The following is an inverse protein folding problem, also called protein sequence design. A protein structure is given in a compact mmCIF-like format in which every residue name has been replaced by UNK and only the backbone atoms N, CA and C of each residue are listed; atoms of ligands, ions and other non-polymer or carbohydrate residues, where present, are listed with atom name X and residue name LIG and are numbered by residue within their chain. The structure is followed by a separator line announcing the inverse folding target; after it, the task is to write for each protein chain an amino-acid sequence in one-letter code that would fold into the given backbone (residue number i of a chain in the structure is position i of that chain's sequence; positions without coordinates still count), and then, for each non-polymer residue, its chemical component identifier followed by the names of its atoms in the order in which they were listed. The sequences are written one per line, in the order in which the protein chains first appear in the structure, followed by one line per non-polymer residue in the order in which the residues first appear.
data_IF_137378702761
#
_entry.id   IF_137378702761
#
_cell.length_a   1.000
_cell.length_b   1.000
_cell.length_c   1.000
_cell.angle_alpha   90.00
_cell.angle_beta   90.00
_cell.angle_gamma   90.00
#
_symmetry.space_group_name_H-M   'P 1'
#
loop_
_entity.id
_entity.type
_entity.pdbx_description
1 polymer ?
#
# COMPACT_ATOMS: atom_id res chain seq x y z
N UNK A 1 -14.66 -71.85 -24.49
CA UNK A 1 -15.01 -70.43 -23.59
C UNK A 1 -13.30 -69.80 -23.58
N UNK A 2 -12.88 -69.00 -24.45
CA UNK A 2 -11.89 -68.33 -24.57
C UNK A 2 -11.91 -67.00 -24.38
N UNK A 3 -12.21 -66.36 -23.65
CA UNK A 3 -11.66 -64.74 -23.44
C UNK A 3 -10.52 -64.12 -21.95
N UNK A 4 -9.54 -64.34 -22.18
CA UNK A 4 -8.75 -63.99 -21.08
C UNK A 4 -8.18 -62.70 -22.18
N UNK A 5 -9.38 -61.64 -21.57
CA UNK A 5 -8.73 -60.71 -21.92
C UNK A 5 -7.84 -59.64 -21.05
N UNK A 6 -6.38 -59.67 -21.22
CA UNK A 6 -5.92 -58.30 -21.63
C UNK A 6 -5.59 -57.29 -20.86
N UNK A 7 -4.82 -57.30 -19.90
CA UNK A 7 -3.51 -56.68 -18.98
C UNK A 7 -3.00 -55.69 -20.22
N UNK A 8 -3.38 -54.70 -20.25
CA UNK A 8 -2.47 -53.80 -21.27
C UNK A 8 -0.86 -53.94 -20.43
N UNK A 9 0.09 -54.21 -21.26
CA UNK A 9 1.66 -54.32 -21.01
C UNK A 9 1.95 -52.89 -20.62
N UNK A 10 2.03 -52.24 -19.51
CA UNK A 10 2.40 -51.02 -19.40
C UNK A 10 4.29 -51.12 -19.51
N UNK A 11 4.58 -50.84 -20.68
CA UNK A 11 5.76 -50.27 -21.21
C UNK A 11 6.45 -49.46 -21.22
N UNK A 12 6.05 -48.57 -20.39
CA UNK A 12 6.26 -47.45 -20.03
C UNK A 12 7.70 -47.23 -19.94
N UNK A 13 8.39 -47.30 -20.95
CA UNK A 13 10.39 -47.51 -21.05
C UNK A 13 10.58 -46.04 -20.75
N UNK A 14 10.55 -45.54 -19.61
CA UNK A 14 10.79 -44.46 -18.88
C UNK A 14 12.48 -43.55 -19.07
N UNK A 15 12.31 -43.67 -20.56
CA UNK A 15 13.57 -42.48 -21.01
C UNK A 15 14.24 -41.78 -20.28
N UNK A 16 14.65 -41.77 -19.02
CA UNK A 16 14.70 -41.03 -17.83
C UNK A 16 16.07 -40.39 -19.12
N UNK A 17 15.56 -38.93 -19.69
CA UNK A 17 16.08 -38.05 -20.58
C UNK A 17 16.90 -37.29 -19.07
N UNK A 18 18.29 -36.88 -19.26
CA UNK A 18 18.16 -35.77 -18.30
C UNK A 18 18.11 -34.33 -18.20
N UNK A 19 17.54 -34.17 -17.56
CA UNK A 19 16.83 -32.63 -17.41
C UNK A 19 18.07 -31.82 -17.77
N UNK A 20 18.26 -31.62 -18.57
CA UNK A 20 19.36 -30.34 -18.87
C UNK A 20 18.35 -28.93 -18.14
N UNK A 21 19.02 -28.65 -16.87
CA UNK A 21 18.61 -27.57 -16.32
C UNK A 21 19.46 -26.59 -17.06
N UNK A 22 19.10 -25.96 -18.05
CA UNK A 22 19.52 -24.28 -18.40
C UNK A 22 18.94 -23.48 -17.40
N UNK A 23 20.40 -23.69 -16.38
CA UNK A 23 20.05 -22.07 -15.61
C UNK A 23 20.43 -21.31 -16.21
N UNK A 24 19.71 -20.19 -16.19
CA UNK A 24 18.78 -19.32 -17.32
C UNK A 24 19.68 -18.00 -16.96
N UNK A 25 20.46 -17.91 -15.96
CA UNK A 25 21.27 -16.84 -15.26
C UNK A 25 21.58 -15.66 -16.24
N UNK A 26 22.64 -16.46 -17.13
CA UNK A 26 22.75 -15.31 -18.54
C UNK A 26 21.83 -14.61 -19.74
N UNK A 27 21.08 -15.82 -19.53
CA UNK A 27 19.94 -15.24 -21.03
C UNK A 27 18.66 -14.71 -20.22
N UNK A 28 18.41 -14.68 -18.64
CA UNK A 28 17.61 -13.92 -18.15
C UNK A 28 17.71 -12.16 -17.78
N UNK A 29 19.17 -11.95 -17.68
CA UNK A 29 19.45 -10.69 -17.91
C UNK A 29 19.50 -10.00 -19.51
N UNK A 30 20.13 -10.87 -20.16
CA UNK A 30 20.01 -10.67 -21.68
C UNK A 30 18.41 -10.30 -22.44
N UNK A 31 17.72 -11.28 -21.51
CA UNK A 31 16.20 -11.29 -22.46
C UNK A 31 15.04 -9.56 -21.39
N UNK A 32 15.47 -9.37 -20.02
CA UNK A 32 15.49 -8.24 -19.64
C UNK A 32 15.53 -7.08 -20.25
N UNK A 33 17.52 -6.89 -21.05
CA UNK A 33 17.64 -6.00 -21.72
C UNK A 33 17.12 -5.81 -23.49
N UNK A 34 16.35 -6.81 -23.51
CA UNK A 34 15.88 -7.19 -24.98
C UNK A 34 14.52 -6.78 -24.74
N UNK A 35 13.69 -6.74 -23.86
CA UNK A 35 12.58 -6.31 -24.05
C UNK A 35 12.32 -4.84 -23.75
N UNK A 36 13.49 -4.14 -22.87
CA UNK A 36 13.40 -3.03 -22.74
C UNK A 36 13.51 -2.61 -24.50
N UNK A 37 14.56 -2.91 -25.11
CA UNK A 37 14.99 -2.49 -26.19
C UNK A 37 13.90 -2.82 -27.51
N UNK A 38 13.59 -3.85 -27.63
CA UNK A 38 12.22 -3.64 -28.40
C UNK A 38 10.98 -3.06 -28.11
N UNK A 39 10.86 -2.60 -27.11
CA UNK A 39 9.51 -1.38 -26.92
C UNK A 39 10.15 -0.12 -27.01
N UNK A 40 11.16 0.63 -27.31
CA UNK A 40 11.28 2.05 -27.05
C UNK A 40 11.54 2.19 -28.37
N UNK A 41 10.68 3.18 -29.22
CA UNK A 41 10.95 3.85 -30.63
C UNK A 41 12.10 3.88 -30.64
N UNK A 42 13.28 3.72 -30.26
CA UNK A 42 14.85 3.55 -30.59
C UNK A 42 15.21 2.65 -31.64
N UNK A 43 14.52 1.34 -31.44
CA UNK A 43 14.92 0.41 -32.22
C UNK A 43 14.59 0.16 -33.41
N UNK A 44 13.33 1.02 -34.12
CA UNK A 44 13.08 1.41 -35.52
C UNK A 44 13.77 2.61 -35.82
N UNK A 45 14.29 2.84 -35.18
CA UNK A 45 15.25 3.95 -35.54
C UNK A 45 16.61 3.52 -36.02
N UNK A 46 17.52 2.93 -35.27
CA UNK A 46 18.44 2.14 -35.67
C UNK A 46 18.16 0.95 -37.03
N UNK A 47 17.39 0.32 -36.98
CA UNK A 47 16.68 -0.72 -37.94
C UNK A 47 16.56 0.64 -39.32
N UNK A 48 15.98 1.43 -39.19
CA UNK A 48 15.58 2.27 -40.59
C UNK A 48 16.86 2.88 -40.69
N UNK A 49 18.06 3.03 -40.03
CA UNK A 49 19.14 3.67 -40.44
C UNK A 49 19.96 2.85 -40.72
N UNK A 50 20.25 1.16 -40.61
CA UNK A 50 20.66 0.15 -41.13
C UNK A 50 20.52 -0.32 -42.59
N UNK A 51 18.75 0.00 -42.55
CA UNK A 51 18.19 -0.42 -44.15
C UNK A 51 18.52 0.84 -45.40
N UNK A 52 18.71 1.90 -44.32
CA UNK A 52 18.90 3.14 -45.10
C UNK A 52 20.48 3.48 -45.55
N UNK A 53 21.41 2.84 -44.80
CA UNK A 53 22.93 2.57 -44.97
C UNK A 53 23.13 1.41 -45.91
N UNK A 54 22.53 0.71 -45.66
CA UNK A 54 22.57 -0.86 -46.20
C UNK A 54 22.31 -0.63 -47.92
N UNK A 55 21.11 0.26 -48.11
CA UNK A 55 21.00 0.64 -49.42
C UNK A 55 21.66 1.73 -49.66
N UNK A 56 21.76 2.62 -49.38
CA UNK A 56 23.07 3.71 -49.89
C UNK A 56 24.45 2.96 -50.35
N UNK A 57 24.78 2.18 -49.10
CA UNK A 57 26.21 1.21 -49.76
C UNK A 57 26.02 0.39 -50.91
N UNK A 58 25.03 -0.22 -51.14
CA UNK A 58 24.84 -1.05 -52.30
C UNK A 58 24.02 -0.31 -53.60
N UNK A 59 23.81 0.69 -53.27
CA UNK A 59 23.61 1.85 -54.56
C UNK A 59 25.16 2.49 -55.10
N UNK A 60 25.46 2.73 -53.99
CA UNK A 60 26.55 4.01 -54.47
C UNK A 60 27.96 2.73 -54.98
N UNK A 61 27.84 1.94 -54.49
CA UNK A 61 29.31 0.71 -54.91
C UNK A 61 29.25 0.60 -56.52
N UNK A 62 30.73 0.45 -57.05
CA UNK A 62 30.56 0.15 -58.21
C UNK A 62 29.71 -1.50 -58.46
N UNK A 63 29.53 -1.81 -59.41
CA UNK A 63 28.60 -2.82 -60.08
C UNK A 63 29.65 -4.10 -59.89
N UNK A 64 31.31 -4.11 -60.04
CA UNK A 64 31.38 -5.14 -59.18
C UNK A 64 31.48 -6.08 -57.59
N UNK A 65 31.15 -4.93 -57.38
CA UNK A 65 31.25 -4.95 -55.61
C UNK A 65 30.01 -4.88 -55.23
N UNK A 66 28.88 -5.04 -56.11
CA UNK A 66 27.31 -4.63 -55.82
C UNK A 66 27.16 -5.99 -55.01
N UNK A 67 27.27 -6.54 -53.79
CA UNK A 67 26.63 -7.80 -53.49
C UNK A 67 25.27 -7.83 -53.52
N UNK A 68 24.51 -6.65 -53.54
CA UNK A 68 23.02 -6.77 -53.20
C UNK A 68 22.35 -5.94 -54.46
N UNK A 69 22.09 -6.44 -55.45
CA UNK A 69 21.97 -5.14 -56.69
C UNK A 69 20.46 -4.67 -56.69
N UNK A 70 20.38 -3.44 -56.71
CA UNK A 70 19.18 -3.11 -56.92
C UNK A 70 18.29 -3.54 -57.86
N UNK A 71 18.51 -4.10 -58.53
CA UNK A 71 18.02 -4.61 -59.51
C UNK A 71 16.93 -6.16 -59.24
N UNK A 72 17.52 -6.56 -58.70
CA UNK A 72 16.94 -7.84 -57.86
C UNK A 72 16.10 -7.92 -56.65
N UNK A 73 15.84 -6.55 -56.04
CA UNK A 73 14.61 -6.35 -55.35
C UNK A 73 15.83 -6.16 -54.05
N UNK A 74 16.77 -5.91 -53.86
CA UNK A 74 17.84 -6.32 -52.59
C UNK A 74 17.21 -7.80 -51.78
N UNK A 75 17.80 -8.66 -52.62
CA UNK A 75 16.97 -10.23 -51.90
C UNK A 75 18.03 -10.24 -50.69
N UNK A 76 19.29 -10.20 -50.82
CA UNK A 76 20.26 -10.54 -49.26
C UNK A 76 19.68 -9.98 -48.62
N UNK A 77 19.17 -8.21 -48.29
CA UNK A 77 18.77 -8.17 -47.52
C UNK A 77 17.60 -8.43 -47.08
N UNK A 78 16.83 -8.82 -47.84
CA UNK A 78 15.08 -9.58 -47.45
C UNK A 78 15.55 -11.11 -46.83
N UNK A 79 16.18 -11.62 -47.23
CA UNK A 79 16.62 -13.00 -46.81
C UNK A 79 16.72 -12.69 -45.48
N UNK A 80 18.28 -11.87 -44.92
CA UNK A 80 18.41 -11.18 -43.84
C UNK A 80 17.33 -10.95 -42.72
N UNK A 81 16.46 -10.17 -42.97
CA UNK A 81 15.33 -9.41 -42.90
C UNK A 81 14.35 -10.93 -42.17
N UNK A 82 13.73 -11.67 -42.86
CA UNK A 82 13.19 -13.24 -42.95
C UNK A 82 13.79 -13.86 -41.76
N UNK A 83 15.02 -13.81 -41.91
CA UNK A 83 15.86 -14.81 -40.81
C UNK A 83 15.77 -13.82 -39.43
N UNK A 84 15.61 -12.68 -39.59
CA UNK A 84 15.94 -12.17 -37.88
C UNK A 84 14.20 -12.21 -37.53
N UNK A 85 13.23 -11.98 -38.43
CA UNK A 85 11.85 -12.91 -37.93
C UNK A 85 11.99 -14.14 -37.22
N UNK A 86 12.28 -14.85 -38.02
CA UNK A 86 12.09 -16.14 -37.47
C UNK A 86 13.07 -16.48 -36.29
N UNK A 87 14.34 -16.34 -36.06
CA UNK A 87 14.80 -16.48 -34.77
C UNK A 87 14.56 -15.07 -33.84
N UNK A 88 13.39 -14.38 -33.79
CA UNK A 88 12.78 -13.51 -32.77
C UNK A 88 12.22 -14.54 -32.08
N UNK A 89 11.35 -14.83 -32.75
CA UNK A 89 10.23 -15.79 -31.62
C UNK A 89 10.76 -16.66 -30.93
N UNK A 90 11.70 -17.63 -30.45
CA UNK A 90 12.01 -18.29 -29.95
C UNK A 90 12.67 -17.48 -28.51
N UNK A 91 13.51 -16.60 -28.95
CA UNK A 91 13.80 -15.78 -27.60
C UNK A 91 12.94 -15.01 -27.16
N UNK A 92 11.72 -14.35 -28.28
CA UNK A 92 10.52 -14.20 -27.19
C UNK A 92 9.98 -14.57 -26.28
N UNK A 93 9.84 -15.93 -26.95
CA UNK A 93 9.18 -17.02 -26.13
C UNK A 93 9.34 -17.57 -24.93
N UNK A 94 10.99 -17.38 -24.84
CA UNK A 94 11.72 -17.49 -23.09
C UNK A 94 11.77 -16.21 -22.76
N UNK A 95 11.64 -14.81 -23.20
CA UNK A 95 11.64 -13.94 -22.21
C UNK A 95 9.93 -13.46 -21.63
N UNK A 96 9.07 -14.16 -22.67
CA UNK A 96 7.73 -14.59 -22.33
C UNK A 96 7.41 -15.20 -20.68
N UNK A 97 7.52 -16.08 -21.00
CA UNK A 97 8.09 -17.53 -19.64
C UNK A 97 8.22 -16.74 -18.32
N UNK A 98 9.33 -15.42 -18.34
CA UNK A 98 9.89 -15.16 -17.34
C UNK A 98 9.00 -13.93 -16.66
N UNK A 99 8.14 -13.09 -17.91
CA UNK A 99 7.32 -12.18 -17.39
C UNK A 99 5.86 -12.90 -16.88
N UNK A 100 5.27 -13.82 -17.63
CA UNK A 100 4.62 -14.48 -16.63
C UNK A 100 4.55 -14.50 -15.34
N UNK A 101 5.86 -15.45 -14.89
CA UNK A 101 6.35 -15.81 -13.90
C UNK A 101 6.11 -14.55 -12.57
N UNK A 102 6.67 -13.19 -13.07
CA UNK A 102 6.85 -12.52 -12.25
C UNK A 102 5.53 -11.97 -11.93
N UNK A 103 4.78 -12.20 -13.06
CA UNK A 103 3.24 -11.10 -13.46
C UNK A 103 2.53 -12.21 -12.14
N UNK A 104 2.57 -13.47 -12.29
CA UNK A 104 2.02 -14.69 -11.49
C UNK A 104 2.25 -14.27 -9.38
N UNK A 105 3.69 -14.03 -9.29
CA UNK A 105 3.60 -13.82 -8.05
C UNK A 105 3.43 -12.10 -7.84
N UNK A 106 3.14 -11.53 -8.38
CA UNK A 106 2.74 -9.90 -8.27
C UNK A 106 1.10 -10.31 -8.22
N UNK A 107 0.46 -11.00 -8.67
CA UNK A 107 -0.82 -11.04 -8.70
C UNK A 107 -1.44 -12.19 -7.24
N UNK A 108 -0.41 -12.98 -7.09
CA UNK A 108 -0.41 -13.43 -5.66
C UNK A 108 -0.40 -13.09 -4.62
N UNK A 109 0.26 -12.20 -4.71
CA UNK A 109 0.70 -10.85 -3.68
C UNK A 109 -0.49 -9.59 -3.28
N UNK A 110 -0.63 -9.26 -4.47
CA UNK A 110 -2.29 -8.52 -4.93
C UNK A 110 -3.24 -9.50 -3.82
N UNK A 111 -3.65 -10.62 -4.39
CA UNK A 111 -4.26 -11.18 -3.54
C UNK A 111 -4.50 -11.22 -2.32
N UNK A 112 -2.91 -11.73 -1.42
CA UNK A 112 -2.67 -12.08 -0.11
C UNK A 112 -2.86 -10.47 0.51
N UNK A 113 -2.84 -9.11 -0.20
CA UNK A 113 -2.61 -8.09 0.12
C UNK A 113 -4.14 -7.54 0.44
N UNK A 114 -5.24 -7.66 -0.59
CA UNK A 114 -6.90 -7.66 -0.55
C UNK A 114 -7.38 -8.45 0.19
N UNK A 115 -6.97 -10.06 0.76
CA UNK A 115 -7.52 -10.48 2.12
C UNK A 115 -7.33 -9.69 3.47
N UNK A 116 -5.95 -9.38 3.31
CA UNK A 116 -5.26 -8.33 4.46
C UNK A 116 -6.11 -7.30 4.75
N UNK A 117 -6.51 -6.55 3.60
CA UNK A 117 -7.47 -5.51 3.81
C UNK A 117 -8.92 -5.52 4.47
N UNK A 118 -9.56 -6.86 3.70
CA UNK A 118 -10.28 -7.17 4.18
C UNK A 118 -10.84 -7.18 5.22
N UNK A 119 -9.90 -7.91 5.99
CA UNK A 119 -9.55 -8.62 7.33
C UNK A 119 -9.78 -7.02 8.29
N UNK A 120 -8.75 -6.09 8.16
CA UNK A 120 -8.08 -5.01 8.66
C UNK A 120 -9.35 -4.06 8.75
N UNK A 121 -10.16 -4.07 7.58
CA UNK A 121 -11.75 -3.68 7.31
C UNK A 121 -12.55 -3.96 7.97
N UNK A 122 -12.62 -5.04 8.14
CA UNK A 122 -13.89 -6.04 9.29
C UNK A 122 -13.40 -5.83 10.33
N UNK A 123 -11.91 -5.57 11.28
CA UNK A 123 -11.25 -5.71 12.51
C UNK A 123 -11.67 -3.93 12.85
N UNK A 124 -11.25 -3.09 11.58
CA UNK A 124 -12.02 -1.66 12.08
C UNK A 124 -13.41 -1.12 12.04
N UNK A 125 -14.22 -2.08 11.48
CA UNK A 125 -15.79 -2.01 11.44
C UNK A 125 -16.16 -2.32 12.96
N UNK A 126 -15.58 -3.45 13.21
CA UNK A 126 -15.74 -4.40 14.87
C UNK A 126 -15.54 -3.03 15.91
N UNK A 127 -14.59 -2.74 15.42
CA UNK A 127 -13.73 -1.79 16.91
C UNK A 127 -14.51 -0.50 16.81
N UNK A 128 -15.07 0.04 15.29
CA UNK A 128 -16.26 1.07 15.12
C UNK A 128 -17.17 0.78 15.71
N UNK A 129 -18.16 -0.26 15.55
CA UNK A 129 -19.08 -0.98 16.38
C UNK A 129 -19.09 -0.59 17.95
N UNK A 130 -18.08 -1.34 18.48
CA UNK A 130 -18.03 -1.65 20.11
C UNK A 130 -17.66 -0.12 20.39
N UNK A 131 -17.11 0.74 19.51
CA UNK A 131 -16.70 2.36 20.07
C UNK A 131 -17.93 3.27 20.60
N UNK A 132 -18.90 2.83 18.98
CA UNK A 132 -20.18 3.54 18.99
C UNK A 132 -20.70 2.94 20.48
N UNK A 133 -20.87 1.77 21.00
CA UNK A 133 -21.55 1.11 21.65
C UNK A 133 -21.53 2.35 23.36
N UNK A 134 -19.86 2.18 23.78
CA UNK A 134 -19.10 2.78 24.65
C UNK A 134 -19.31 3.57 24.65
N UNK A 135 -19.94 4.87 23.28
CA UNK A 135 -20.04 6.44 23.65
C UNK A 135 -21.59 6.51 23.92
N UNK A 136 -22.50 5.59 23.32
CA UNK A 136 -23.85 5.25 23.16
C UNK A 136 -23.88 5.70 25.03
N UNK A 137 -23.21 4.65 25.81
CA UNK A 137 -23.91 4.79 27.19
C UNK A 137 -22.85 5.81 28.03
N UNK A 138 -21.68 6.45 27.74
CA UNK A 138 -21.52 7.97 28.18
C UNK A 138 -22.29 9.33 27.36
N UNK A 139 -22.61 9.24 26.77
CA UNK A 139 -23.13 10.20 25.80
C UNK A 139 -24.94 9.76 26.23
N UNK A 140 -25.42 9.31 26.75
CA UNK A 140 -26.66 9.62 26.66
C UNK A 140 -27.40 10.45 27.00
N UNK A 141 -28.70 11.37 26.30
CA UNK A 141 -29.13 12.80 26.47
C UNK A 141 -28.98 12.62 28.02
N UNK A 142 -29.70 11.89 28.73
CA UNK A 142 -30.46 12.04 30.26
C UNK A 142 -29.27 12.64 30.78
N UNK A 143 -28.26 11.87 30.47
CA UNK A 143 -26.22 11.71 31.62
C UNK A 143 -26.11 13.45 31.80
N UNK A 144 -26.05 13.32 30.06
CA UNK A 144 -25.72 14.94 29.91
C UNK A 144 -26.57 16.15 30.43
N UNK A 145 -27.89 15.65 30.42
CA UNK A 145 -29.08 16.51 31.31
C UNK A 145 -29.12 16.50 32.36
N UNK A 146 -28.97 14.81 33.48
CA UNK A 146 -28.73 15.24 34.73
C UNK A 146 -27.73 16.22 35.21
N UNK A 147 -26.41 16.17 34.41
CA UNK A 147 -25.23 16.82 34.93
C UNK A 147 -25.39 18.46 34.68
N UNK A 148 -25.41 18.54 33.22
CA UNK A 148 -26.03 20.32 33.36
C UNK A 148 -27.26 20.12 34.37
N UNK A 149 -28.20 19.79 34.82
CA UNK A 149 -29.13 20.03 35.67
C UNK A 149 -28.43 20.27 37.34
N UNK A 150 -27.70 19.22 37.69
CA UNK A 150 -26.79 19.09 38.82
C UNK A 150 -26.20 20.39 38.85
N UNK A 151 -25.06 20.74 37.83
CA UNK A 151 -24.45 21.99 38.21
C UNK A 151 -25.32 23.09 38.25
N UNK A 152 -26.53 23.23 37.24
CA UNK A 152 -27.35 24.51 37.35
C UNK A 152 -28.03 24.38 38.88
N UNK A 153 -28.04 23.94 39.62
CA UNK A 153 -29.16 23.60 41.10
C UNK A 153 -27.85 23.88 41.97
N UNK A 154 -26.68 23.36 42.01
CA UNK A 154 -25.41 23.89 42.86
C UNK A 154 -25.29 25.36 42.47
N UNK A 155 -24.77 25.69 41.11
CA UNK A 155 -25.00 27.40 40.75
C UNK A 155 -26.23 28.10 41.50
N UNK A 156 -26.92 27.66 41.17
CA UNK A 156 -28.28 28.35 41.81
C UNK A 156 -28.59 28.69 43.67
N UNK A 157 -27.91 27.57 43.64
CA UNK A 157 -27.88 27.37 45.12
C UNK A 157 -26.41 28.09 46.20
N UNK A 158 -25.45 28.80 45.53
CA UNK A 158 -24.71 29.25 45.99
C UNK A 158 -25.52 30.96 45.77
N UNK A 159 -25.65 31.44 44.63
CA UNK A 159 -26.53 32.47 44.32
C UNK A 159 -27.74 32.76 45.23
N UNK A 160 -28.48 31.86 45.82
CA UNK A 160 -28.86 32.04 47.00
C UNK A 160 -28.82 32.14 48.32
N UNK A 161 -27.30 31.61 48.51
CA UNK A 161 -26.81 31.81 49.95
C UNK A 161 -25.94 32.88 50.11
N UNK A 162 -25.36 33.52 48.91
CA UNK A 162 -24.85 34.69 48.97
C UNK A 162 -26.09 35.88 48.96
N UNK A 163 -27.46 35.50 48.40
CA UNK A 163 -28.42 36.11 48.87
C UNK A 163 -28.94 36.52 50.17
N UNK A 164 -28.81 35.64 51.20
CA UNK A 164 -29.07 35.20 52.31
C UNK A 164 -28.54 35.90 53.12
N UNK A 165 -26.85 35.97 53.23
CA UNK A 165 -26.42 36.66 53.78
C UNK A 165 -25.90 38.16 53.49
N UNK A 166 -27.10 38.81 53.62
CA UNK A 166 -26.91 40.30 54.17
C UNK A 166 -27.89 40.69 55.48
N UNK A 167 -28.71 39.52 55.91
CA UNK A 167 -29.59 40.18 57.05
C UNK A 167 -29.22 39.29 58.57
N UNK A 168 -27.82 39.31 58.99
CA UNK A 168 -27.79 38.70 60.24
C UNK A 168 -26.65 39.53 61.03
N UNK A 169 -26.61 41.06 60.36
CA UNK A 169 -26.06 41.98 61.07
C UNK A 169 -26.33 43.35 61.48
N UNK A 170 -27.86 42.77 62.48
CA UNK A 170 -28.18 44.15 63.33
C UNK A 170 -28.95 43.75 64.38
N UNK A 171 -28.71 44.90 65.85
CA UNK A 171 -29.91 43.98 66.88
C UNK A 171 -28.95 42.70 68.14
N UNK A 172 -28.48 43.35 68.95
CA UNK A 172 -28.25 43.92 69.90
C UNK A 172 -27.32 43.63 71.17
N UNK A 173 -26.52 44.68 71.53
CA UNK A 173 -25.87 44.52 72.78
C UNK A 173 -26.76 44.32 73.50
N UNK A 174 -26.03 43.78 74.95
CA UNK A 174 -26.10 44.12 76.06
C UNK A 174 -25.90 42.74 77.04
N UNK A 175 -24.19 43.18 77.98
CA UNK A 175 -24.65 41.56 78.58
C UNK A 175 -23.01 41.34 78.76
N UNK A 176 -22.40 42.71 79.13
CA UNK A 176 -20.97 42.39 80.35
C UNK A 176 -20.99 41.26 80.73
N UNK A 177 -20.06 40.52 81.30
CA UNK A 177 -19.05 40.21 82.32
C UNK A 177 -18.12 39.04 82.16
N UNK A 178 -16.78 39.32 81.89
CA UNK A 178 -15.96 38.37 82.49
C UNK A 178 -15.55 37.20 81.81
N UNK A 179 -14.29 36.44 81.42
CA UNK A 179 -13.42 36.97 82.07
C UNK A 179 -11.88 36.02 81.21
N UNK A 180 -10.66 36.36 81.22
CA UNK A 180 -9.25 35.38 81.17
C UNK A 180 -9.34 34.50 79.85
N UNK A 181 -8.54 34.98 78.90
CA UNK A 181 -7.13 35.07 78.67
C UNK A 181 -5.97 34.04 78.29
N UNK A 182 -5.54 34.34 77.42
CA UNK A 182 -4.13 33.97 76.94
C UNK A 182 -4.00 33.83 75.11
N UNK A 183 -3.25 34.56 74.32
CA UNK A 183 -2.80 34.16 73.02
C UNK A 183 -1.73 33.04 72.74
N UNK A 184 -1.21 32.94 71.90
CA UNK A 184 -1.17 33.29 69.98
C UNK A 184 -0.26 32.32 69.36
N UNK A 185 -0.84 31.95 68.25
CA UNK A 185 0.28 31.71 66.92
C UNK A 185 -0.63 31.26 65.62
N UNK A 186 -0.75 32.32 64.97
CA UNK A 186 0.46 32.73 63.89
C UNK A 186 1.22 31.00 63.41
N UNK A 187 0.61 30.76 61.96
CA UNK A 187 0.87 31.98 60.45
C UNK A 187 0.67 30.71 59.30
N UNK A 188 0.00 31.63 58.11
CA UNK A 188 0.89 31.03 57.07
C UNK A 188 0.59 29.36 56.26
N UNK A 189 -0.55 29.58 55.33
CA UNK A 189 0.10 29.39 54.40
C UNK A 189 -0.83 29.94 53.24
N UNK A 190 -0.48 31.33 52.41
CA UNK A 190 -1.24 31.52 50.98
C UNK A 190 -0.97 31.09 49.90
N UNK A 191 -2.12 30.93 48.99
CA UNK A 191 -2.10 31.45 47.84
C UNK A 191 -0.63 31.06 46.97
N UNK A 192 -0.58 30.49 45.77
CA UNK A 192 -0.72 30.92 44.19
C UNK A 192 -0.74 29.73 43.29
N UNK A 193 -2.01 29.90 42.50
CA UNK A 193 -1.51 30.07 41.00
C UNK A 193 -0.60 29.95 40.27
N UNK A 194 -0.57 28.77 39.64
CA UNK A 194 -0.76 29.20 38.32
C UNK A 194 -1.14 28.42 37.18
N UNK A 195 -2.29 29.16 35.91
CA UNK A 195 -2.67 28.50 34.59
C UNK A 195 -1.50 28.88 33.85
N UNK A 196 -1.45 27.62 32.81
CA UNK A 196 -0.83 27.38 31.57
C UNK A 196 -1.47 25.80 30.71
N UNK A 197 -2.42 25.62 30.02
CA UNK A 197 -2.37 26.67 28.16
C UNK A 197 -0.99 26.48 28.16
N UNK A 198 -0.71 25.26 27.19
CA UNK A 198 0.30 25.19 25.81
C UNK A 198 -0.20 23.85 24.84
N UNK A 199 -1.53 24.05 24.02
CA UNK A 199 -0.99 24.64 22.38
C UNK A 199 0.08 22.68 21.94
#
# INVERSE_FOLDING_TARGET
MADRLDTPIDRSMRWRLPRVNFESEPLGRGAERIARFSGTPQFLVYLTVFVVAWILWNTLAPARLQFDSAALGFTALTLMLSLQASYSAPLILLAQNRQDDRDRVQAEQDRQRAERNLTDTEYLTREIAGLRLALQDVATRDFVRSELRTMLEDLREEFEEDRREPDNASEDTTGESASIDSAPASGSDSTSKENGITK
#
